data_IF_804146225444
#
_entry.id   IF_804146225444
#
_cell.length_a   1.000
_cell.length_b   1.000
_cell.length_c   1.000
_cell.angle_alpha   90.00
_cell.angle_beta   90.00
_cell.angle_gamma   90.00
#
_symmetry.space_group_name_H-M   'P 1'
#
loop_
_entity.id
_entity.type
_entity.pdbx_description
1 polymer ?
#
# COMPACT_ATOMS: atom_id res chain seq x y z
N UNK A 1 24.27 32.06 -24.95
CA UNK A 1 23.96 31.33 -23.57
C UNK A 1 24.43 31.19 -22.64
N UNK A 2 24.46 31.34 -20.86
CA UNK A 2 25.55 31.55 -20.22
C UNK A 2 24.98 29.91 -19.13
N UNK A 3 26.41 29.84 -19.14
CA UNK A 3 26.99 28.90 -18.35
C UNK A 3 25.54 28.24 -17.31
N UNK A 4 25.35 29.15 -16.17
CA UNK A 4 24.48 28.91 -15.65
C UNK A 4 22.83 28.39 -15.87
N UNK A 5 23.13 29.39 -16.42
CA UNK A 5 21.37 29.10 -17.50
C UNK A 5 21.29 27.76 -18.04
N UNK A 6 22.43 27.18 -18.92
CA UNK A 6 22.26 25.66 -19.13
C UNK A 6 22.53 24.80 -17.76
N UNK A 7 22.89 25.05 -17.16
CA UNK A 7 23.20 24.21 -15.54
C UNK A 7 21.75 24.18 -14.87
N UNK A 8 20.95 25.31 -14.74
CA UNK A 8 19.88 25.46 -14.01
C UNK A 8 18.47 24.46 -15.17
N UNK A 9 18.69 24.76 -16.28
CA UNK A 9 17.93 23.77 -17.36
C UNK A 9 18.10 22.18 -17.23
N UNK A 10 19.35 22.12 -16.92
CA UNK A 10 19.56 20.22 -16.89
C UNK A 10 19.49 19.63 -15.77
N UNK A 11 19.21 20.96 -14.44
CA UNK A 11 19.23 20.17 -13.09
C UNK A 11 17.51 20.32 -12.96
N UNK A 12 16.78 20.98 -13.91
CA UNK A 12 15.11 21.33 -14.24
C UNK A 12 14.71 19.85 -14.77
N UNK A 13 14.87 19.40 -16.05
CA UNK A 13 15.00 18.35 -17.01
C UNK A 13 15.54 16.75 -15.72
N UNK A 14 16.55 16.61 -14.87
CA UNK A 14 16.71 15.77 -13.77
C UNK A 14 15.89 15.46 -12.89
N UNK A 15 15.63 16.73 -12.73
CA UNK A 15 14.23 16.74 -11.39
C UNK A 15 12.68 16.29 -12.10
N UNK A 16 12.56 16.04 -13.20
CA UNK A 16 11.44 15.92 -13.74
C UNK A 16 11.59 14.60 -14.00
N UNK A 17 12.50 13.92 -14.64
CA UNK A 17 12.97 12.05 -15.08
C UNK A 17 13.30 12.01 -13.70
N UNK A 18 13.21 12.47 -12.87
CA UNK A 18 13.34 11.69 -11.19
C UNK A 18 12.10 11.73 -11.36
N UNK A 19 11.50 12.78 -10.87
CA UNK A 19 9.79 12.63 -10.51
C UNK A 19 9.08 11.42 -11.57
N UNK A 20 9.44 11.26 -12.87
CA UNK A 20 9.00 10.61 -13.69
C UNK A 20 8.95 9.05 -12.93
N UNK A 21 10.19 8.58 -13.21
CA UNK A 21 10.54 7.31 -12.32
C UNK A 21 9.76 7.14 -11.30
N UNK A 22 9.61 7.99 -10.36
CA UNK A 22 8.65 7.80 -8.93
C UNK A 22 7.46 7.56 -9.48
N UNK A 23 6.45 7.96 -10.22
CA UNK A 23 5.20 8.12 -10.49
C UNK A 23 5.59 6.71 -11.85
N UNK A 24 6.18 6.48 -12.30
CA UNK A 24 6.23 5.44 -13.19
C UNK A 24 6.05 3.68 -12.55
N UNK A 25 7.08 3.67 -11.47
CA UNK A 25 7.19 2.52 -10.38
C UNK A 25 5.51 2.42 -9.43
N UNK A 26 4.93 3.86 -9.21
CA UNK A 26 3.42 3.69 -7.98
C UNK A 26 2.31 3.62 -8.95
N UNK A 27 2.07 4.07 -10.35
CA UNK A 27 1.12 4.46 -10.80
C UNK A 27 1.39 3.78 -11.91
N UNK A 28 0.25 2.15 -11.82
CA UNK A 28 0.75 1.45 -12.63
C UNK A 28 -0.26 1.24 -14.07
N UNK A 29 -0.46 1.65 -14.92
CA UNK A 29 -1.30 1.71 -16.00
C UNK A 29 -1.96 0.68 -16.66
N UNK A 30 -1.65 -0.80 -16.60
CA UNK A 30 -1.95 -1.79 -16.30
C UNK A 30 -3.10 -2.43 -15.57
N UNK A 31 -2.92 -1.68 -14.12
CA UNK A 31 -3.32 -1.88 -13.10
C UNK A 31 -4.91 -1.12 -12.42
N UNK A 32 -5.19 -0.15 -13.96
CA UNK A 32 -6.40 0.79 -13.68
C UNK A 32 -7.62 -0.07 -13.86
N UNK A 33 -8.66 0.93 -12.76
CA UNK A 33 -9.86 0.36 -11.70
C UNK A 33 -10.54 1.03 -12.70
N UNK A 34 -10.67 2.39 -12.74
CA UNK A 34 -12.15 2.86 -12.86
C UNK A 34 -11.41 4.72 -12.57
N UNK A 35 -12.52 5.56 -12.56
CA UNK A 35 -12.60 6.85 -11.77
C UNK A 35 -13.14 7.34 -10.59
N UNK A 36 -12.54 8.55 -9.65
CA UNK A 36 -13.28 8.92 -8.62
C UNK A 36 -14.20 9.91 -9.15
N UNK A 37 -15.13 10.63 -8.28
CA UNK A 37 -16.56 10.74 -9.01
C UNK A 37 -16.91 11.48 -8.09
N UNK A 38 -16.87 11.40 -6.91
CA UNK A 38 -16.95 12.08 -5.77
C UNK A 38 -16.49 11.95 -4.79
N UNK A 39 -15.34 13.02 -3.84
CA UNK A 39 -14.69 13.40 -2.87
C UNK A 39 -14.58 14.38 -2.05
N UNK A 40 -14.36 14.23 -0.32
CA UNK A 40 -14.42 15.19 0.67
C UNK A 40 -13.12 14.79 1.22
N UNK A 41 -12.92 15.32 2.48
CA UNK A 41 -11.60 14.69 3.06
C UNK A 41 -11.68 14.20 4.21
N UNK A 42 -12.50 12.74 4.27
CA UNK A 42 -11.97 11.97 4.71
C UNK A 42 -12.61 10.86 4.04
N UNK A 43 -13.50 10.29 2.99
CA UNK A 43 -14.04 9.37 1.85
C UNK A 43 -14.21 9.91 0.72
N UNK A 44 -13.79 9.10 -0.48
CA UNK A 44 -14.15 9.45 -1.75
C UNK A 44 -14.89 7.87 -2.12
N UNK A 45 -15.48 8.17 -3.38
CA UNK A 45 -16.57 7.34 -4.32
C UNK A 45 -15.95 7.10 -5.46
N UNK A 46 -15.44 6.03 -6.04
CA UNK A 46 -14.95 5.42 -7.14
C UNK A 46 -16.08 4.46 -8.31
N UNK A 47 -16.31 4.99 -9.24
CA UNK A 47 -16.78 3.64 -10.20
C UNK A 47 -16.10 3.26 -10.67
N UNK A 48 -16.65 1.68 -11.04
CA UNK A 48 -15.37 0.78 -11.48
C UNK A 48 -16.47 -0.13 -12.34
N UNK A 49 -15.47 -0.75 -13.37
CA UNK A 49 -16.12 -1.31 -14.19
C UNK A 49 -15.83 -3.12 -14.07
N UNK A 50 -16.66 -3.88 -14.37
CA UNK A 50 -16.23 -5.19 -14.15
C UNK A 50 -14.89 -5.98 -14.84
N UNK A 51 -14.93 -5.67 -16.35
CA UNK A 51 -13.76 -5.49 -17.23
C UNK A 51 -12.40 -5.37 -16.29
N UNK A 52 -12.42 -4.17 -15.80
CA UNK A 52 -11.30 -3.68 -15.48
C UNK A 52 -10.58 -4.31 -13.99
N UNK A 53 -12.22 -4.15 -12.99
CA UNK A 53 -11.85 -4.98 -11.85
C UNK A 53 -11.55 -6.70 -12.24
N UNK A 54 -12.46 -7.10 -12.98
CA UNK A 54 -11.52 -8.40 -13.67
C UNK A 54 -9.47 -8.64 -13.83
N UNK A 55 -9.58 -8.06 -14.84
CA UNK A 55 -8.31 -7.86 -15.23
C UNK A 55 -7.08 -7.56 -14.03
N UNK A 56 -7.17 -6.35 -13.13
CA UNK A 56 -6.23 -6.44 -11.51
C UNK A 56 -6.58 -7.36 -10.70
N UNK A 57 -7.30 -8.69 -10.98
CA UNK A 57 -7.31 -9.76 -10.25
C UNK A 57 -8.93 -9.43 -9.12
N UNK A 58 -9.38 -8.46 -9.45
CA UNK A 58 -10.31 -7.90 -8.28
C UNK A 58 -9.88 -6.74 -7.40
N UNK A 59 -11.10 -6.18 -6.54
CA UNK A 59 -10.76 -5.18 -5.77
C UNK A 59 -11.69 -5.51 -4.68
N UNK A 60 -10.64 -6.58 -3.48
CA UNK A 60 -11.59 -6.66 -2.41
C UNK A 60 -11.59 -5.60 -0.93
N UNK A 61 -12.60 -5.89 -0.19
CA UNK A 61 -12.78 -5.01 1.01
C UNK A 61 -11.14 -4.68 1.61
N UNK A 62 -10.79 -3.79 1.95
CA UNK A 62 -9.45 -2.77 2.53
C UNK A 62 -8.57 -3.10 1.84
N UNK A 63 -9.15 -3.79 0.44
CA UNK A 63 -7.73 -3.13 -0.50
C UNK A 63 -7.47 -1.58 -0.35
N UNK A 64 -6.02 -1.64 -0.91
CA UNK A 64 -5.52 -0.10 -1.26
C UNK A 64 -5.64 0.25 -2.55
N UNK A 65 -6.15 1.52 -3.05
CA UNK A 65 -6.10 2.09 -4.43
C UNK A 65 -5.65 3.90 -4.64
N UNK A 66 -4.87 3.84 -5.51
CA UNK A 66 -4.23 4.78 -6.13
C UNK A 66 -5.30 5.95 -6.65
N UNK A 67 -5.27 6.88 -6.34
CA UNK A 67 -6.16 7.91 -7.25
C UNK A 67 -5.06 9.25 -7.25
N UNK A 68 -4.96 9.38 -8.85
CA UNK A 68 -3.97 10.43 -9.38
C UNK A 68 -4.62 10.66 -10.53
N UNK A 69 -4.11 12.10 -10.96
CA UNK A 69 -3.99 12.93 -12.43
C UNK A 69 -2.88 12.81 -13.21
N UNK A 70 -1.53 12.21 -12.27
CA UNK A 70 -0.38 12.15 -12.85
C UNK A 70 -0.24 11.07 -14.27
N UNK A 71 -0.05 11.52 -15.69
CA UNK A 71 0.24 10.85 -16.33
C UNK A 71 1.55 10.28 -16.33
N UNK A 72 1.73 8.91 -15.64
CA UNK A 72 3.38 8.10 -15.52
C UNK A 72 3.89 8.31 -16.91
N UNK A 73 3.43 8.18 -17.84
CA UNK A 73 4.26 8.61 -19.33
C UNK A 73 4.70 10.23 -19.72
N UNK A 74 4.54 10.70 -19.31
CA UNK A 74 4.51 12.20 -19.16
C UNK A 74 6.01 12.46 -18.88
N UNK A 75 6.83 12.80 -19.61
CA UNK A 75 8.20 13.48 -19.35
C UNK A 75 8.00 14.68 -18.83
N UNK A 76 6.80 15.32 -18.42
CA UNK A 76 6.93 16.87 -18.23
C UNK A 76 5.91 16.96 -16.81
N UNK A 77 6.33 15.90 -15.47
CA UNK A 77 5.87 16.20 -14.06
C UNK A 77 6.66 17.07 -13.75
N UNK A 78 6.21 18.41 -13.07
CA UNK A 78 6.27 19.62 -12.00
C UNK A 78 5.68 18.85 -10.78
N UNK A 79 6.74 18.49 -9.98
CA UNK A 79 6.76 17.79 -8.44
C UNK A 79 6.13 19.00 -7.75
N UNK A 80 6.64 20.36 -8.18
CA UNK A 80 6.16 21.56 -7.31
C UNK A 80 4.24 21.54 -7.31
N UNK A 81 3.86 20.87 -8.26
CA UNK A 81 2.03 20.90 -8.52
C UNK A 81 1.35 19.93 -7.68
N UNK A 82 0.07 20.75 -7.27
CA UNK A 82 -0.47 19.48 -6.64
C UNK A 82 -1.11 18.77 -7.13
N UNK A 83 -0.77 18.70 -8.90
CA UNK A 83 -1.33 17.53 -9.35
C UNK A 83 -0.49 16.48 -9.40
N UNK A 84 0.93 16.75 -9.24
CA UNK A 84 2.04 15.81 -9.16
C UNK A 84 2.55 15.31 -7.53
N UNK A 85 1.16 14.31 -7.47
CA UNK A 85 0.95 13.78 -6.30
C UNK A 85 -0.44 12.57 -6.31
N UNK A 86 -0.35 11.69 -5.15
CA UNK A 86 -1.45 10.73 -5.48
C UNK A 86 -2.05 10.14 -4.06
N UNK A 87 -3.64 10.54 -4.13
CA UNK A 87 -4.46 10.05 -3.15
C UNK A 87 -4.40 8.61 -2.82
N UNK A 88 -4.00 8.28 -1.34
CA UNK A 88 -3.90 6.82 -0.88
C UNK A 88 -5.33 6.63 -0.72
N UNK A 89 -6.28 5.50 -0.98
CA UNK A 89 -7.09 4.84 -0.81
C UNK A 89 -7.31 3.59 -0.18
N UNK A 90 -8.46 3.53 0.49
CA UNK A 90 -8.65 2.21 1.49
C UNK A 90 -10.01 1.74 0.96
N UNK A 91 -10.37 0.72 -0.09
CA UNK A 91 -11.43 0.54 0.07
C UNK A 91 -12.59 0.23 1.21
N UNK A 92 -13.73 0.32 1.54
CA UNK A 92 -14.86 0.53 2.74
C UNK A 92 -15.68 -1.41 2.20
N UNK A 93 -16.52 -0.61 1.17
CA UNK A 93 -17.86 -1.36 0.87
C UNK A 93 -18.26 -0.74 -0.61
N UNK A 94 -19.23 -1.44 -1.13
CA UNK A 94 -20.14 -0.99 -2.09
C UNK A 94 -20.30 0.75 -1.57
N UNK A 95 -20.57 1.64 -3.07
CA UNK A 95 -21.23 2.66 -2.79
C UNK A 95 -22.53 2.68 -3.94
N UNK A 96 -23.26 3.18 -3.68
CA UNK A 96 -24.89 3.42 -4.09
C UNK A 96 -24.29 4.34 -5.58
N UNK A 97 -24.76 4.10 -6.76
CA UNK A 97 -24.95 5.11 -7.67
C UNK A 97 -26.43 5.35 -8.26
N UNK A 98 -26.88 6.27 -9.15
CA UNK A 98 -28.02 6.92 -9.19
C UNK A 98 -28.75 5.67 -9.79
N UNK A 99 -27.91 5.35 -10.63
CA UNK A 99 -28.67 4.30 -11.59
C UNK A 99 -29.01 2.52 -11.01
N UNK A 100 -28.60 2.50 -9.82
CA UNK A 100 -28.22 1.28 -9.26
C UNK A 100 -29.78 0.29 -9.25
N UNK A 101 -30.90 1.22 -8.78
CA UNK A 101 -32.84 0.91 -8.61
C UNK A 101 -33.18 0.45 -9.94
N UNK A 102 -32.37 1.21 -11.09
CA UNK A 102 -33.04 0.58 -12.32
C UNK A 102 -32.55 -0.52 -12.57
N UNK A 103 -30.58 -0.61 -12.46
CA UNK A 103 -29.94 -1.56 -13.22
C UNK A 103 -30.54 -2.92 -11.86
N UNK A 104 -30.76 -2.92 -10.91
CA UNK A 104 -31.39 -3.98 -9.76
C UNK A 104 -32.98 -4.75 -10.51
N UNK A 105 -33.63 -3.60 -11.03
CA UNK A 105 -35.09 -3.92 -11.71
C UNK A 105 -34.81 -5.17 -13.01
N UNK A 106 -34.08 -4.25 -14.18
CA UNK A 106 -33.49 -5.21 -14.68
C UNK A 106 -32.42 -6.32 -14.52
N UNK A 107 -31.67 -6.61 -13.77
CA UNK A 107 -31.38 -7.87 -13.35
C UNK A 107 -32.27 -9.09 -12.45
N UNK A 108 -33.33 -8.67 -12.13
CA UNK A 108 -34.11 -9.15 -11.71
C UNK A 108 -35.18 -9.55 -12.63
N UNK A 109 -35.53 -8.83 -13.58
CA UNK A 109 -36.43 -9.19 -14.75
C UNK A 109 -35.61 -10.04 -15.60
N UNK A 110 -34.28 -9.96 -15.98
CA UNK A 110 -33.88 -11.02 -16.77
C UNK A 110 -33.48 -12.30 -16.14
N UNK A 111 -33.19 -12.48 -14.55
CA UNK A 111 -33.15 -13.36 -13.86
C UNK A 111 -34.50 -14.35 -13.93
N UNK A 112 -35.85 -13.54 -13.76
CA UNK A 112 -36.76 -14.03 -14.04
C UNK A 112 -37.53 -15.04 -15.30
N UNK A 113 -36.87 -13.67 -16.51
CA UNK A 113 -37.10 -14.72 -17.91
C UNK A 113 -36.45 -16.16 -18.37
N UNK A 114 -35.10 -16.19 -17.66
CA UNK A 114 -34.06 -17.32 -17.42
C UNK A 114 -34.50 -18.32 -16.45
N UNK A 115 -35.20 -18.25 -15.23
CA UNK A 115 -35.62 -18.89 -14.66
C UNK A 115 -36.13 -20.36 -15.01
N UNK A 116 -34.96 -21.33 -14.46
CA UNK A 116 -35.35 -23.08 -14.44
C UNK A 116 -34.09 -23.09 -15.71
N UNK A 117 -34.03 -22.74 -16.81
CA UNK A 117 -32.60 -22.82 -17.59
C UNK A 117 -31.31 -23.06 -16.85
N UNK A 118 -31.01 -24.32 -16.42
CA UNK A 118 -30.07 -24.49 -15.83
C UNK A 118 -28.31 -24.41 -16.28
N UNK A 119 -28.41 -24.25 -17.76
CA UNK A 119 -27.07 -24.02 -18.44
C UNK A 119 -26.64 -22.47 -18.90
N UNK A 120 -27.75 -21.34 -18.27
CA UNK A 120 -27.74 -20.28 -18.34
C UNK A 120 -27.14 -19.26 -17.77
N UNK A 121 -26.53 -18.13 -17.26
CA UNK A 121 -26.85 -17.38 -16.48
C UNK A 121 -27.44 -16.17 -17.15
N UNK A 122 -27.80 -15.48 -16.29
CA UNK A 122 -28.37 -14.20 -16.58
C UNK A 122 -27.75 -12.67 -17.08
N UNK A 123 -26.36 -13.22 -17.44
CA UNK A 123 -25.39 -11.90 -18.19
C UNK A 123 -25.06 -12.95 -19.16
N UNK A 124 -25.66 -14.15 -19.80
CA UNK A 124 -25.08 -14.24 -20.48
C UNK A 124 -25.59 -13.88 -22.11
N UNK A 125 -24.66 -13.74 -23.20
CA UNK A 125 -25.25 -13.04 -23.83
C UNK A 125 -26.58 -13.32 -25.25
N UNK A 126 -27.18 -14.25 -24.55
CA UNK A 126 -27.91 -14.53 -25.07
C UNK A 126 -29.74 -14.06 -24.25
N UNK A 127 -29.62 -13.35 -23.07
CA UNK A 127 -30.35 -13.03 -22.32
C UNK A 127 -30.28 -11.57 -22.06
N UNK A 128 -29.20 -10.90 -22.82
CA UNK A 128 -28.76 -9.14 -22.28
C UNK A 128 -27.65 -8.69 -23.25
N UNK A 129 -28.63 -7.60 -23.80
CA UNK A 129 -27.39 -7.23 -25.14
C UNK A 129 -26.28 -6.50 -24.76
N UNK A 130 -25.63 -6.65 -25.35
CA UNK A 130 -24.52 -6.11 -25.24
C UNK A 130 -24.10 -4.98 -24.36
N UNK A 131 -25.38 -3.82 -25.57
CA UNK A 131 -25.08 -2.45 -24.51
C UNK A 131 -25.49 -2.57 -23.13
N UNK A 132 -26.96 -3.27 -22.55
CA UNK A 132 -27.19 -3.51 -21.43
C UNK A 132 -26.07 -4.00 -20.52
N UNK A 133 -25.94 -5.10 -20.85
CA UNK A 133 -24.64 -5.42 -20.10
C UNK A 133 -23.54 -4.63 -20.02
N UNK A 134 -22.79 -3.61 -20.70
CA UNK A 134 -21.72 -2.91 -20.19
C UNK A 134 -22.59 -1.87 -19.24
N UNK A 135 -23.86 -1.29 -19.50
CA UNK A 135 -24.29 -0.38 -18.30
C UNK A 135 -24.45 -1.02 -16.99
N UNK A 136 -24.59 -2.12 -16.75
CA UNK A 136 -25.34 -2.79 -15.88
C UNK A 136 -23.67 -3.30 -14.86
N UNK A 137 -22.31 -3.62 -15.68
CA UNK A 137 -21.17 -3.90 -15.53
C UNK A 137 -20.77 -2.49 -14.67
N UNK A 138 -20.98 -1.62 -14.23
CA UNK A 138 -20.30 -0.32 -13.62
C UNK A 138 -21.31 -0.89 -11.97
N UNK A 139 -20.39 -0.08 -11.24
CA UNK A 139 -20.40 -0.44 -9.85
C UNK A 139 -19.80 1.00 -9.19
N UNK A 140 -20.79 1.52 -8.40
CA UNK A 140 -19.32 2.53 -7.06
C UNK A 140 -18.83 1.30 -6.04
N UNK A 141 -17.84 2.12 -5.89
CA UNK A 141 -17.15 1.62 -4.53
C UNK A 141 -17.12 2.92 -3.42
N UNK A 142 -17.03 2.72 -1.55
CA UNK A 142 -16.61 3.66 -1.33
C UNK A 142 -15.27 3.90 -0.54
N UNK A 143 -14.13 4.13 -0.69
CA UNK A 143 -12.85 4.05 0.07
C UNK A 143 -13.07 5.43 1.12
N UNK A 144 -12.22 5.20 1.81
CA UNK A 144 -11.34 5.83 2.89
C UNK A 144 -10.52 6.96 2.63
N UNK A 145 -10.28 8.18 2.66
CA UNK A 145 -8.36 8.18 2.13
C UNK A 145 -8.05 8.35 3.34
N UNK A 146 -7.05 7.60 3.13
CA UNK A 146 -5.72 7.50 3.89
C UNK A 146 -5.04 8.03 4.04
N UNK A 147 -4.54 8.89 3.20
CA UNK A 147 -3.41 10.59 3.02
C UNK A 147 -3.48 10.59 1.64
N UNK A 148 -1.89 11.31 1.26
CA UNK A 148 -1.13 11.87 0.15
C UNK A 148 0.04 11.57 0.14
N UNK A 149 0.40 10.93 -0.80
CA UNK A 149 2.01 10.95 -1.40
C UNK A 149 2.00 12.28 -2.29
N UNK A 150 3.45 12.65 -2.22
CA UNK A 150 3.97 13.30 -3.00
C UNK A 150 5.60 13.45 -2.74
N UNK A 151 5.89 14.23 -4.09
CA UNK A 151 7.35 13.99 -3.93
C UNK A 151 8.06 15.54 -3.31
N UNK A 152 9.03 15.77 -3.10
CA UNK A 152 9.58 16.52 -1.92
C UNK A 152 11.34 16.31 -2.51
N UNK A 153 11.83 17.93 -2.44
CA UNK A 153 13.59 17.43 -2.60
C UNK A 153 14.01 17.66 -1.52
N UNK A 154 14.90 17.32 -1.45
CA UNK A 154 15.34 16.29 0.02
C UNK A 154 16.88 17.80 0.58
N UNK A 155 16.34 18.45 1.28
CA UNK A 155 16.74 19.67 1.86
C UNK A 155 17.14 21.04 1.09
N UNK A 156 17.71 21.82 1.45
CA UNK A 156 17.77 23.21 0.55
C UNK A 156 18.89 23.35 -0.34
N UNK A 157 19.76 22.22 -0.73
CA UNK A 157 20.71 21.98 -2.07
C UNK A 157 19.86 21.60 -3.14
N UNK A 158 20.29 22.46 -4.20
CA UNK A 158 19.14 22.37 -5.30
C UNK A 158 19.57 21.33 -5.99
N UNK A 159 20.37 20.36 -6.02
CA UNK A 159 20.75 19.04 -6.61
C UNK A 159 20.62 17.91 -5.63
N UNK A 160 19.64 17.98 -5.09
CA UNK A 160 19.20 16.98 -4.41
C UNK A 160 17.91 16.20 -4.76
N UNK A 161 18.23 14.78 -4.23
CA UNK A 161 17.09 14.02 -5.19
C UNK A 161 16.05 13.82 -4.83
N UNK A 162 14.94 13.92 -5.16
CA UNK A 162 13.79 13.72 -4.79
C UNK A 162 13.11 12.57 -4.06
N UNK A 163 12.67 12.60 -2.81
CA UNK A 163 12.18 11.66 -1.90
C UNK A 163 10.32 12.02 -1.70
N UNK A 164 10.03 10.48 -1.53
CA UNK A 164 8.73 10.65 -1.65
C UNK A 164 8.25 11.03 -0.22
N UNK A 165 7.23 11.39 0.16
CA UNK A 165 6.43 11.85 1.42
C UNK A 165 5.07 11.67 1.13
N UNK A 166 5.20 11.29 2.69
CA UNK A 166 3.29 10.88 3.08
C UNK A 166 2.55 11.55 3.86
N UNK A 167 1.90 12.69 3.67
CA UNK A 167 1.02 13.13 4.33
C UNK A 167 -0.60 12.78 4.79
N UNK A 168 -0.86 12.91 6.34
CA UNK A 168 -2.00 11.86 6.96
C UNK A 168 -3.46 12.26 6.11
N UNK A 169 -3.29 12.90 5.37
CA UNK A 169 -4.52 13.79 4.82
C UNK A 169 -4.48 14.06 3.89
N UNK A 170 -5.89 14.59 3.30
CA UNK A 170 -5.73 15.53 1.54
C UNK A 170 -5.58 17.17 2.44
N UNK A 171 -4.58 17.71 1.75
CA UNK A 171 -4.76 19.40 1.96
C UNK A 171 -6.29 20.49 1.43
N UNK A 172 -6.03 19.55 -0.58
CA UNK A 172 -7.34 20.24 -1.06
C UNK A 172 -8.43 18.85 -1.50
N UNK A 173 -9.09 19.50 -1.96
CA UNK A 173 -10.31 18.49 -2.95
C UNK A 173 -10.78 19.42 -4.03
N UNK A 174 -11.11 19.23 -5.24
CA UNK A 174 -11.77 19.49 -5.88
C UNK A 174 -13.18 18.85 -6.38
N UNK A 175 -13.87 19.62 -6.66
CA UNK A 175 -15.23 18.73 -7.13
C UNK A 175 -15.53 18.46 -8.29
N UNK A 176 -14.89 18.89 -9.08
CA UNK A 176 -14.82 18.80 -10.63
C UNK A 176 -13.82 18.42 -11.40
N UNK A 177 -12.77 18.02 -10.76
CA UNK A 177 -11.30 17.31 -10.99
C UNK A 177 -11.29 15.71 -10.99
N UNK A 178 -11.66 14.84 -11.88
CA UNK A 178 -11.62 13.41 -12.24
C UNK A 178 -9.80 13.20 -12.02
N UNK A 179 -10.14 12.33 -10.93
CA UNK A 179 -8.58 11.29 -10.41
C UNK A 179 -8.98 10.03 -11.24
N UNK A 180 -7.94 9.05 -11.91
CA UNK A 180 -7.99 8.45 -12.61
C UNK A 180 -7.28 7.26 -11.21
N UNK A 181 -8.00 5.56 -11.22
CA UNK A 181 -7.84 5.28 -10.03
C UNK A 181 -7.23 4.07 -10.16
N UNK A 182 -6.18 3.29 -9.96
CA UNK A 182 -5.57 2.09 -9.93
C UNK A 182 -5.31 1.15 -8.96
N UNK A 183 -4.96 0.03 -9.04
CA UNK A 183 -5.05 -1.26 -7.99
C UNK A 183 -3.65 -1.29 -7.51
N UNK A 184 -2.58 -1.04 -6.68
CA UNK A 184 -1.24 -0.55 -6.26
C UNK A 184 -0.74 -2.61 -6.35
N UNK A 185 0.04 -2.90 -7.04
CA UNK A 185 0.68 -4.14 -6.72
C UNK A 185 2.16 -4.84 -6.84
N UNK A 186 2.79 -5.66 -6.64
CA UNK A 186 3.85 -5.86 -5.97
C UNK A 186 4.57 -5.18 -5.84
N UNK A 187 6.04 -4.04 -6.37
CA UNK A 187 6.68 -3.17 -5.88
C UNK A 187 5.97 -1.70 -5.85
N UNK A 188 4.49 -1.53 -6.33
CA UNK A 188 4.34 -0.67 -5.95
C UNK A 188 3.56 -0.71 -4.58
N UNK A 189 2.48 -1.83 -4.31
CA UNK A 189 2.49 -2.04 -3.33
C UNK A 189 3.42 -2.03 -1.87
N UNK A 190 4.36 -3.10 -2.37
CA UNK A 190 5.35 -2.97 -1.37
C UNK A 190 5.98 -1.61 -1.01
N UNK A 191 6.30 -0.78 -2.35
CA UNK A 191 6.74 0.95 -1.31
C UNK A 191 5.64 1.74 -0.41
N UNK A 192 4.63 1.17 -0.54
CA UNK A 192 3.41 2.36 0.04
C UNK A 192 3.30 1.73 1.16
N UNK A 193 3.02 0.04 1.41
CA UNK A 193 3.01 -0.50 2.65
C UNK A 193 4.17 -0.98 3.48
N UNK A 194 5.70 -0.66 3.04
CA UNK A 194 6.54 -0.89 3.71
C UNK A 194 7.70 0.58 3.68
N UNK A 195 6.33 1.91 3.70
CA UNK A 195 6.92 3.19 3.03
C UNK A 195 7.35 3.42 4.79
N UNK A 196 8.75 4.60 5.04
CA UNK A 196 9.25 5.11 6.14
C UNK A 196 9.80 6.20 5.88
N UNK A 197 9.21 7.65 6.58
CA UNK A 197 9.72 8.62 6.21
C UNK A 197 11.11 9.27 6.20
N UNK A 198 12.11 9.37 4.88
CA UNK A 198 13.34 10.20 4.83
C UNK A 198 13.68 10.47 5.93
N UNK A 199 12.95 11.07 6.82
CA UNK A 199 13.47 11.54 8.13
C UNK A 199 13.63 10.54 9.38
N UNK A 200 12.77 10.02 9.26
CA UNK A 200 12.70 8.86 10.38
C UNK A 200 14.20 7.89 10.27
N UNK A 201 14.58 7.68 8.76
CA UNK A 201 15.55 7.09 8.21
C UNK A 201 16.92 7.56 8.89
N UNK A 202 17.07 9.22 8.54
CA UNK A 202 18.19 9.74 8.87
C UNK A 202 18.65 10.11 10.07
N UNK A 203 17.56 9.75 10.93
CA UNK A 203 17.31 9.53 12.21
C UNK A 203 18.00 8.83 13.24
N UNK A 204 17.68 7.33 12.09
CA UNK A 204 18.01 6.12 12.58
C UNK A 204 19.71 5.82 12.47
N UNK A 205 19.89 6.07 11.20
CA UNK A 205 20.92 6.24 10.53
C UNK A 205 22.14 7.30 11.43
N UNK A 206 21.44 8.14 11.90
CA UNK A 206 22.22 9.25 12.69
C UNK A 206 22.56 8.36 14.27
N UNK A 207 21.56 7.98 14.88
CA UNK A 207 21.83 7.24 15.91
C UNK A 207 22.70 6.03 16.08
N UNK A 208 22.68 5.34 15.26
CA UNK A 208 22.99 4.22 14.91
C UNK A 208 23.38 3.49 14.02
N UNK A 209 24.06 4.09 12.80
CA UNK A 209 24.57 4.17 12.25
C UNK A 209 24.25 3.80 11.13
N UNK A 210 24.88 3.33 9.84
CA UNK A 210 23.96 3.22 8.25
C UNK A 210 23.55 1.30 8.29
N UNK A 211 24.08 0.75 9.32
CA UNK A 211 23.52 -0.76 9.16
C UNK A 211 21.67 -0.31 10.01
N UNK A 212 21.54 0.52 10.70
CA UNK A 212 20.34 0.05 11.08
C UNK A 212 19.26 0.46 9.93
N UNK A 213 19.59 0.94 8.83
CA UNK A 213 18.56 1.37 7.81
C UNK A 213 18.01 0.70 7.09
N UNK A 214 18.87 -1.02 7.30
CA UNK A 214 18.74 -2.11 6.65
C UNK A 214 18.45 -3.30 8.20
N UNK A 215 17.98 -2.86 8.99
CA UNK A 215 17.58 -3.81 9.75
C UNK A 215 15.78 -3.92 9.97
N UNK A 216 15.34 -4.32 9.12
CA UNK A 216 14.54 -4.62 8.96
C UNK A 216 13.94 -6.25 9.00
N UNK A 217 12.65 -6.19 9.55
CA UNK A 217 12.07 -7.76 10.18
C UNK A 217 10.72 -8.14 9.20
N UNK A 218 10.94 -9.31 8.19
CA UNK A 218 9.51 -9.21 8.13
C UNK A 218 8.38 -10.17 9.17
N UNK A 219 7.32 -9.50 8.96
CA UNK A 219 6.02 -9.76 10.19
C UNK A 219 5.46 -10.98 9.62
N UNK A 220 4.92 -10.85 7.95
CA UNK A 220 4.21 -11.36 7.10
C UNK A 220 4.43 -11.01 5.63
N UNK A 221 2.96 -11.08 5.16
CA UNK A 221 2.91 -10.56 3.31
C UNK A 221 1.55 -9.73 3.98
N UNK A 222 1.08 -8.84 2.81
CA UNK A 222 -0.31 -8.28 2.74
C UNK A 222 -1.56 -9.20 2.28
N UNK A 223 -2.20 -9.32 3.16
CA UNK A 223 -3.36 -10.17 2.41
C UNK A 223 -4.84 -9.36 2.41
N UNK A 224 -5.55 -9.05 1.67
CA UNK A 224 -7.04 -8.11 1.53
C UNK A 224 -8.69 -9.03 2.13
N UNK A 225 -8.32 -10.41 1.94
CA UNK A 225 -9.32 -11.46 2.05
C UNK A 225 -8.99 -12.39 2.45
N UNK A 226 -9.79 -13.67 3.30
CA UNK A 226 -9.16 -15.07 3.60
C UNK A 226 -9.41 -15.59 2.51
N UNK A 227 -9.85 -15.03 1.19
CA UNK A 227 -9.80 -15.81 -0.08
C UNK A 227 -8.88 -15.39 -0.87
N UNK A 228 -8.07 -15.80 -0.16
CA UNK A 228 -6.95 -15.61 -1.30
C UNK A 228 -6.76 -16.75 -2.93
N UNK A 229 -6.70 -16.40 -4.25
CA UNK A 229 -6.30 -16.97 -4.96
C UNK A 229 -5.40 -17.37 -6.00
N UNK A 230 -5.04 -18.81 -6.22
CA UNK A 230 -3.67 -18.06 -6.48
C UNK A 230 -3.66 -17.52 -8.17
N UNK A 231 -4.64 -18.01 -8.70
CA UNK A 231 -4.66 -17.27 -10.34
C UNK A 231 -5.58 -16.15 -10.27
N UNK A 232 -5.58 -14.97 -9.20
CA UNK A 232 -5.86 -13.10 -9.27
C UNK A 232 -4.44 -12.81 -9.41
N UNK A 233 -3.21 -13.06 -9.56
CA UNK A 233 -2.10 -12.73 -10.11
C UNK A 233 -2.10 -11.59 -9.14
N UNK A 234 -2.68 -11.72 -7.63
CA UNK A 234 -2.15 -10.59 -6.89
C UNK A 234 -0.88 -10.89 -6.02
N UNK A 235 -0.08 -10.18 -6.11
CA UNK A 235 1.93 -10.23 -5.59
C UNK A 235 1.33 -10.85 -4.01
N UNK A 236 2.17 -11.93 -3.28
CA UNK A 236 2.39 -11.95 -2.17
C UNK A 236 3.41 -11.03 -1.69
N UNK A 237 2.90 -9.74 -1.12
CA UNK A 237 3.56 -8.60 -0.61
C UNK A 237 4.51 -8.74 0.62
N UNK A 238 5.56 -9.25 1.15
CA UNK A 238 6.13 -8.95 2.16
C UNK A 238 5.65 -7.63 2.99
N UNK A 239 5.85 -7.61 4.39
CA UNK A 239 5.39 -6.44 5.27
C UNK A 239 7.18 -6.88 5.79
N UNK A 240 7.32 -5.36 6.60
CA UNK A 240 8.23 -5.46 7.52
C UNK A 240 7.90 -4.25 8.50
N UNK A 241 8.86 -4.38 9.66
CA UNK A 241 9.09 -3.55 10.81
C UNK A 241 9.97 -3.47 10.87
N UNK A 242 10.68 -1.92 11.28
CA UNK A 242 11.73 -1.53 12.07
C UNK A 242 11.79 -1.94 13.26
N UNK A 243 12.75 -2.41 13.89
CA UNK A 243 12.34 -3.05 15.75
C UNK A 243 13.29 -1.77 16.06
N UNK A 244 13.59 -0.55 15.57
CA UNK A 244 14.11 0.51 16.38
C UNK A 244 12.29 1.47 16.54
N UNK A 245 11.65 1.15 15.49
CA UNK A 245 10.30 1.85 16.18
C UNK A 245 9.55 1.21 17.15
N UNK A 246 10.17 0.10 17.53
CA UNK A 246 9.12 -0.67 18.73
C UNK A 246 10.21 -0.06 20.06
N UNK A 247 11.28 0.46 20.03
CA UNK A 247 12.01 0.81 21.00
C UNK A 247 11.58 2.64 21.40
N UNK A 248 11.62 2.70 20.38
CA UNK A 248 11.02 4.67 20.64
C UNK A 248 9.61 5.04 20.71
N UNK A 249 8.86 3.96 20.22
CA UNK A 249 6.95 4.15 20.54
C UNK A 249 6.78 2.45 21.73
N UNK A 250 6.08 3.29 22.35
CA UNK A 250 5.06 2.10 22.85
C UNK A 250 4.28 1.06 21.56
N UNK A 251 4.45 0.25 21.94
CA UNK A 251 3.66 -0.96 21.37
C UNK A 251 2.76 -1.55 21.88
N UNK A 252 1.72 -1.78 21.76
CA UNK A 252 0.52 -3.00 22.11
C UNK A 252 0.58 -4.00 20.80
N UNK A 253 0.33 -4.80 21.32
CA UNK A 253 -0.06 -6.52 20.84
C UNK A 253 -1.26 -6.67 21.30
N UNK A 254 -2.38 -6.86 20.57
CA UNK A 254 -3.79 -7.33 20.96
C UNK A 254 -4.30 -8.73 19.86
N UNK A 255 -4.30 -9.86 20.96
CA UNK A 255 -5.35 -10.84 19.88
C UNK A 255 -5.68 -11.75 20.70
N UNK A 256 -6.55 -12.99 20.44
CA UNK A 256 -7.29 -13.92 21.17
C UNK A 256 -5.98 -14.87 21.20
N UNK A 257 -6.28 -16.19 22.35
CA UNK A 257 -5.91 -17.10 22.56
C UNK A 257 -5.47 -17.78 20.85
N UNK A 258 -4.87 -18.44 21.08
CA UNK A 258 -4.10 -19.48 19.94
C UNK A 258 -4.07 -18.95 18.15
N UNK A 259 -4.22 -17.47 18.23
CA UNK A 259 -4.12 -16.57 17.26
C UNK A 259 -3.15 -16.13 16.71
N UNK A 260 -1.97 -16.75 17.01
CA UNK A 260 -0.47 -16.68 16.55
C UNK A 260 0.39 -15.22 17.64
N UNK A 261 -0.67 -14.51 18.89
CA UNK A 261 0.09 -13.81 19.19
C UNK A 261 1.40 -14.10 19.96
N UNK A 262 1.38 -14.98 21.10
CA UNK A 262 2.80 -15.75 20.95
C UNK A 262 4.09 -15.63 20.23
N UNK A 263 4.12 -16.04 18.80
CA UNK A 263 4.65 -16.25 17.54
C UNK A 263 5.02 -14.69 17.46
N UNK A 264 4.35 -13.34 17.11
CA UNK A 264 4.16 -12.89 16.89
C UNK A 264 5.38 -11.65 17.70
N UNK A 265 5.34 -12.24 19.34
CA UNK A 265 5.80 -11.87 20.19
C UNK A 265 6.97 -12.10 20.30
N UNK A 266 7.51 -13.64 20.09
CA UNK A 266 8.58 -13.80 20.07
C UNK A 266 9.43 -13.32 18.77
N UNK A 267 8.71 -13.19 17.34
CA UNK A 267 9.80 -12.63 16.18
C UNK A 267 10.02 -10.69 16.29
N UNK A 268 9.30 -10.40 17.37
CA UNK A 268 9.21 -8.96 17.63
C UNK A 268 10.44 -8.97 18.70
N UNK A 269 10.26 -9.69 19.94
CA UNK A 269 11.35 -9.85 20.77
C UNK A 269 12.77 -10.13 20.58
N UNK A 270 12.67 -11.01 19.32
CA UNK A 270 14.06 -11.19 18.50
C UNK A 270 14.76 -10.75 18.13
N UNK A 271 13.69 -9.95 16.73
CA UNK A 271 14.21 -8.78 16.42
C UNK A 271 15.23 -7.28 16.80
N UNK A 272 14.23 -7.30 18.34
CA UNK A 272 14.96 -5.95 19.06
C UNK A 272 16.07 -6.76 19.94
N UNK A 273 16.78 -7.87 19.90
CA UNK A 273 17.55 -8.54 20.74
C UNK A 273 18.76 -8.39 19.14
N UNK A 274 18.28 -8.72 18.14
CA UNK A 274 19.30 -9.17 17.46
C UNK A 274 19.92 -7.48 17.09
N UNK A 275 19.17 -6.75 17.30
CA UNK A 275 19.60 -4.76 17.11
C UNK A 275 21.18 -4.88 17.73
N UNK A 276 21.18 -5.61 18.91
CA UNK A 276 22.44 -5.61 19.83
C UNK A 276 23.88 -5.86 19.00
N UNK A 277 23.57 -6.62 17.76
CA UNK A 277 24.54 -7.40 17.13
C UNK A 277 24.68 -6.06 15.79
N UNK A 278 24.37 -5.19 15.79
CA UNK A 278 24.82 -4.48 14.82
C UNK A 278 25.22 -3.61 15.82
N UNK A 279 26.83 -2.97 14.60
CA UNK A 279 27.78 -1.53 14.81
C UNK A 279 27.06 -0.26 15.33
N UNK A 280 27.12 0.68 15.70
CA UNK A 280 27.01 2.17 15.80
C UNK A 280 28.38 2.67 14.96
N UNK A 281 27.79 3.86 15.04
CA UNK A 281 28.72 4.76 14.40
C UNK A 281 29.97 5.15 14.50
N UNK A 282 30.14 4.41 16.20
CA UNK A 282 31.41 4.56 16.79
C UNK A 282 32.33 2.87 16.76
N UNK A 283 31.77 1.95 16.06
CA UNK A 283 31.81 0.59 15.34
C UNK A 283 31.88 -0.13 16.99
N UNK A 284 30.64 0.21 18.30
CA UNK A 284 30.57 -0.28 19.07
C UNK A 284 29.44 -1.15 19.05
N UNK A 285 28.97 -2.26 19.65
CA UNK A 285 28.02 -2.75 19.84
C UNK A 285 26.56 -1.63 20.52
N UNK A 286 25.51 -2.05 19.57
CA UNK A 286 24.33 -1.27 20.29
C UNK A 286 23.80 -1.43 21.51
N UNK A 287 23.96 -1.07 23.06
CA UNK A 287 23.50 -1.41 24.01
C UNK A 287 21.97 -1.42 24.53
N UNK A 288 21.06 -2.46 24.00
CA UNK A 288 19.42 -2.12 24.08
C UNK A 288 19.47 -3.31 25.28
N UNK A 289 18.58 -3.10 25.97
CA UNK A 289 18.48 -4.07 27.09
C UNK A 289 17.15 -4.70 27.11
N UNK A 290 15.97 -5.83 27.25
CA UNK A 290 15.01 -6.23 27.57
C UNK A 290 14.74 -7.35 28.47
N UNK A 291 13.55 -6.48 29.19
CA UNK A 291 12.92 -7.29 30.50
C UNK A 291 11.54 -7.89 29.86
N UNK A 292 11.65 -8.94 29.89
CA UNK A 292 10.42 -9.94 29.55
C UNK A 292 9.50 -10.76 30.43
N UNK A 293 8.52 -9.85 31.32
CA UNK A 293 7.57 -10.72 32.22
C UNK A 293 6.53 -11.59 31.63
N UNK A 294 7.04 -12.71 31.85
CA UNK A 294 6.44 -13.64 31.43
C UNK A 294 5.77 -14.96 32.37
N UNK A 295 4.60 -14.40 33.22
CA UNK A 295 4.36 -15.38 34.07
C UNK A 295 3.47 -16.41 33.34
N UNK A 296 3.29 -17.16 32.62
CA UNK A 296 3.09 -18.76 31.87
C UNK A 296 4.43 -18.93 31.10
N UNK A 297 5.57 -18.96 31.67
CA UNK A 297 6.96 -19.39 31.15
C UNK A 297 6.67 -19.65 29.34
N UNK A 298 5.76 -18.81 28.71
CA UNK A 298 5.76 -18.90 27.35
C UNK A 298 7.46 -18.84 26.22
N UNK A 299 8.00 -18.03 27.19
CA UNK A 299 9.12 -17.39 26.38
C UNK A 299 10.91 -17.70 27.11
N UNK A 300 10.59 -18.38 27.83
CA UNK A 300 11.57 -19.15 28.96
C UNK A 300 12.63 -20.63 28.21
N UNK A 301 12.01 -20.90 27.34
CA UNK A 301 12.50 -22.34 26.85
C UNK A 301 12.64 -22.50 25.31
N UNK A 302 13.24 -22.65 25.15
CA UNK A 302 14.00 -23.41 23.82
C UNK A 302 12.33 -23.93 22.48
N UNK A 303 12.12 -23.36 21.72
CA UNK A 303 10.71 -24.28 20.86
C UNK A 303 11.51 -25.53 20.26
N UNK A 304 10.87 -26.39 20.76
CA UNK A 304 11.63 -27.66 19.96
C UNK A 304 10.71 -28.16 18.94
N UNK A 305 9.86 -27.64 18.50
CA UNK A 305 9.03 -28.07 17.44
C UNK A 305 8.89 -27.34 16.21
N UNK A 306 10.29 -26.82 15.69
CA UNK A 306 10.54 -25.81 14.45
C UNK A 306 12.41 -26.49 13.62
N UNK A 307 12.52 -27.95 14.54
CA UNK A 307 13.80 -28.46 14.49
C UNK A 307 13.58 -28.88 12.54
N UNK A 308 12.81 -28.86 11.70
CA UNK A 308 12.79 -29.12 10.35
C UNK A 308 12.58 -27.99 9.19
N UNK A 309 12.05 -26.67 10.13
CA UNK A 309 12.04 -25.72 9.10
C UNK A 309 13.01 -24.55 9.32
N UNK A 310 13.36 -23.74 8.09
CA UNK A 310 14.77 -22.99 8.88
C UNK A 310 14.55 -21.58 9.13
N UNK A 311 14.25 -21.45 10.36
CA UNK A 311 13.93 -20.27 11.56
C UNK A 311 14.37 -20.72 13.14
N UNK A 312 15.92 -20.85 12.85
CA UNK A 312 16.26 -21.19 14.51
C UNK A 312 15.84 -20.28 15.22
N UNK A 313 15.03 -20.72 16.02
CA UNK A 313 14.36 -19.98 17.48
C UNK A 313 14.88 -20.04 18.56
N UNK A 314 15.52 -19.05 19.28
CA UNK A 314 15.93 -18.86 20.80
C UNK A 314 17.52 -19.04 20.52
N UNK A 315 18.32 -18.34 20.56
CA UNK A 315 19.37 -18.36 21.05
C UNK A 315 19.54 -17.78 22.45
N UNK A 316 19.28 -18.43 24.03
CA UNK A 316 19.35 -17.72 25.48
C UNK A 316 19.92 -16.29 25.41
N UNK A 317 18.89 -15.57 25.57
CA UNK A 317 18.65 -13.81 26.00
C UNK A 317 19.31 -14.17 27.40
N UNK A 318 20.78 -14.04 27.39
CA UNK A 318 21.55 -13.09 28.64
C UNK A 318 21.91 -11.69 27.94
#
# INVERSE_FOLDING_TARGET
MNIEQGLISRLKDDKKADAQQWFQRLIQPNEYVGDLYSINYETARVIIHDFYRAKVGGIPSLSFLIASRVDPNSSNIDFKTEDASFILLRVMDAASLPQDKEAERIRVETAQRISGETEKHWDHASAMDARTKNLLGFAGVQCRIIGTFFLEASGHQENAPLNLKFGSDISNYYPNRGLKVYKPNGDALNSIVNYIDPSNILELKNRYGNVAKDAKVQIGHVRYASTNRKYQNIDDVPVYIHPMDLLNQKTALFGMTRTGKSNTTKIIAKSVFELRKLRDKENKDIRIGQIIFDPNGEYANENVQDNNSAWLCCTKIS
#
